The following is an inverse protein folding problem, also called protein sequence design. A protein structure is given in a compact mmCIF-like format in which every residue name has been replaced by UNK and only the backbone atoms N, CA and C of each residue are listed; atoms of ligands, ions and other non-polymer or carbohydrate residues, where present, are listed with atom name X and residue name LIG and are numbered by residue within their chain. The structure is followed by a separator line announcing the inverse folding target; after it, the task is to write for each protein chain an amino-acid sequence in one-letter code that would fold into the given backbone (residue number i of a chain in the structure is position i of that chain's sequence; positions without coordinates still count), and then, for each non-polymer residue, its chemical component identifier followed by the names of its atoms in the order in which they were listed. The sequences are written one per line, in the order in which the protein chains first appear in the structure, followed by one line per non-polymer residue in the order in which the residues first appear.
data_IF_035219351595
#
_entry.id   IF_035219351595
#
_cell.length_a   1.000
_cell.length_b   1.000
_cell.length_c   1.000
_cell.angle_alpha   90.00
_cell.angle_beta   90.00
_cell.angle_gamma   90.00
#
_symmetry.space_group_name_H-M   'P 1'
#
loop_
_entity.id
_entity.type
_entity.pdbx_description
1 polymer ?
#
# COMPACT_ATOMS: atom_id res chain seq x y z
N UNK A 1 -5.60 19.71 -20.54
CA UNK A 1 -6.59 20.94 -21.02
C UNK A 1 -5.56 21.48 -22.02
N UNK A 2 -6.13 20.82 -23.66
CA UNK A 2 -6.01 21.41 -24.76
C UNK A 2 -6.60 21.00 -25.82
N UNK A 3 -7.42 21.00 -26.45
CA UNK A 3 -7.19 20.64 -27.71
C UNK A 3 -7.35 21.91 -28.57
N UNK A 4 -7.23 22.07 -29.89
CA UNK A 4 -7.83 22.57 -30.48
C UNK A 4 -7.81 22.15 -31.63
N UNK A 5 -8.51 21.39 -32.47
CA UNK A 5 -9.65 21.92 -33.99
C UNK A 5 -8.34 23.68 -34.16
N UNK A 6 -8.06 23.03 -35.61
CA UNK A 6 -8.33 24.76 -36.47
C UNK A 6 -7.85 24.20 -37.90
N UNK A 7 -8.68 24.42 -38.97
CA UNK A 7 -8.38 24.76 -40.31
C UNK A 7 -8.73 23.52 -41.15
N UNK A 8 -9.92 22.68 -41.21
CA UNK A 8 -10.16 22.63 -42.80
C UNK A 8 -10.38 24.40 -43.57
N UNK A 9 -9.96 24.42 -43.90
CA UNK A 9 -9.97 25.70 -45.29
C UNK A 9 -9.26 26.34 -46.04
N UNK A 10 -7.95 25.51 -46.33
CA UNK A 10 -6.96 25.67 -47.58
C UNK A 10 -6.59 24.46 -48.16
N UNK A 11 -7.71 23.69 -48.77
CA UNK A 11 -7.33 23.56 -50.37
C UNK A 11 -7.98 23.74 -51.42
N UNK A 12 -9.18 24.37 -51.36
CA UNK A 12 -10.45 25.00 -52.39
C UNK A 12 -8.76 25.89 -52.98
N UNK A 13 -8.88 25.83 -54.01
CA UNK A 13 -8.20 26.67 -54.83
C UNK A 13 -6.67 26.33 -55.46
N UNK A 14 -6.72 25.15 -56.31
CA UNK A 14 -6.13 25.00 -57.47
C UNK A 14 -6.80 24.21 -58.49
N UNK A 15 -8.03 24.37 -59.14
CA UNK A 15 -8.66 23.54 -59.97
C UNK A 15 -9.13 24.09 -60.95
N UNK A 16 -8.09 24.94 -61.65
CA UNK A 16 -8.34 25.49 -63.64
C UNK A 16 -7.20 25.21 -64.06
N UNK A 17 -7.42 23.72 -64.67
CA UNK A 17 -6.76 23.64 -66.33
C UNK A 17 -6.63 22.16 -66.36
N UNK A 18 -7.91 21.76 -67.13
CA UNK A 18 -8.02 20.12 -67.46
C UNK A 18 -7.58 20.15 -69.16
N UNK A 19 -6.22 18.84 -68.91
CA UNK A 19 -6.98 19.07 -70.17
C UNK A 19 -6.78 17.02 -69.85
N UNK A 20 -8.20 16.53 -70.71
CA UNK A 20 -8.59 15.48 -70.37
C UNK A 20 -8.05 14.16 -70.77
N UNK A 21 -6.86 13.63 -69.91
CA UNK A 21 -5.95 12.35 -70.45
C UNK A 21 -5.28 12.18 -69.56
N UNK A 22 -4.77 12.74 -68.49
CA UNK A 22 -3.79 12.73 -67.38
C UNK A 22 -3.79 11.88 -65.84
N UNK A 23 -5.63 12.47 -65.33
CA UNK A 23 -5.76 12.25 -64.59
C UNK A 23 -6.34 11.01 -63.84
N UNK A 24 -6.29 10.29 -64.83
CA UNK A 24 -6.82 8.48 -64.75
C UNK A 24 -5.80 7.95 -64.06
N UNK A 25 -4.20 8.20 -64.71
CA UNK A 25 -2.70 7.23 -64.78
C UNK A 25 -2.25 8.11 -63.52
N UNK A 26 -2.31 8.99 -62.83
CA UNK A 26 -1.95 9.89 -61.65
C UNK A 26 -2.95 9.42 -60.37
N UNK A 27 -4.00 9.06 -60.61
CA UNK A 27 -4.52 8.38 -59.44
C UNK A 27 -3.78 6.76 -59.28
N UNK A 28 -3.56 6.38 -60.22
CA UNK A 28 -3.17 4.77 -60.45
C UNK A 28 -2.11 4.94 -59.49
N UNK A 29 -1.00 5.30 -60.24
CA UNK A 29 0.78 5.64 -59.61
C UNK A 29 0.38 6.21 -58.08
N UNK A 30 -0.73 7.39 -57.90
CA UNK A 30 -0.93 7.54 -56.20
C UNK A 30 -1.00 6.50 -55.65
N UNK A 31 -2.50 5.93 -55.73
CA UNK A 31 -2.64 4.15 -55.52
C UNK A 31 -2.03 3.27 -54.77
N UNK A 32 -0.73 2.82 -56.24
CA UNK A 32 0.38 2.16 -56.31
C UNK A 32 1.39 2.99 -54.65
N UNK A 33 1.38 3.86 -55.20
CA UNK A 33 2.69 4.20 -53.95
C UNK A 33 2.26 4.32 -52.51
N UNK A 34 0.73 4.67 -52.52
CA UNK A 34 0.25 4.48 -50.73
C UNK A 34 0.27 3.03 -50.67
N UNK A 35 -0.11 2.70 -51.54
CA UNK A 35 -0.04 0.99 -50.74
C UNK A 35 1.50 0.23 -50.46
N UNK A 36 2.32 0.73 -51.44
CA UNK A 36 3.29 0.75 -50.88
C UNK A 36 4.10 1.30 -49.65
N UNK A 37 3.58 1.75 -49.38
CA UNK A 37 3.68 3.26 -48.28
C UNK A 37 3.14 2.27 -47.16
N UNK A 38 1.99 1.96 -46.91
CA UNK A 38 1.34 1.22 -46.20
C UNK A 38 1.99 0.17 -45.85
N UNK A 39 2.38 -1.07 -46.34
CA UNK A 39 3.10 -2.28 -46.21
C UNK A 39 4.65 -1.65 -45.65
N UNK A 40 5.17 -0.91 -46.04
CA UNK A 40 6.80 -0.49 -45.43
C UNK A 40 6.13 -0.15 -43.64
N UNK A 41 5.28 0.63 -43.68
CA UNK A 41 4.92 1.14 -42.06
C UNK A 41 4.34 0.17 -41.54
N UNK A 42 3.28 -1.10 -42.12
CA UNK A 42 3.37 -2.35 -40.69
C UNK A 42 4.43 -3.30 -40.63
N UNK A 43 5.41 -3.65 -41.99
CA UNK A 43 6.48 -3.78 -41.64
C UNK A 43 7.35 -3.44 -40.83
N UNK A 44 7.62 -2.20 -40.51
CA UNK A 44 8.09 -1.39 -39.62
C UNK A 44 7.65 -1.79 -37.85
N UNK A 45 6.00 -1.37 -38.13
CA UNK A 45 5.65 -1.72 -36.78
C UNK A 45 5.75 -2.91 -36.55
N UNK A 46 5.76 -4.17 -37.08
CA UNK A 46 5.75 -5.46 -36.64
C UNK A 46 7.22 -5.98 -36.42
N UNK A 47 8.36 -5.28 -36.90
CA UNK A 47 9.71 -5.31 -36.28
C UNK A 47 9.91 -4.56 -34.90
N UNK A 48 9.31 -3.55 -34.37
CA UNK A 48 9.13 -3.02 -33.42
C UNK A 48 8.64 -3.87 -32.17
N UNK A 49 7.41 -4.07 -32.47
CA UNK A 49 6.86 -5.06 -31.95
C UNK A 49 7.70 -6.62 -31.75
N UNK A 50 8.08 -7.35 -32.51
CA UNK A 50 9.14 -8.18 -32.16
C UNK A 50 10.07 -8.25 -31.23
N UNK A 51 11.21 -6.68 -31.19
CA UNK A 51 11.98 -6.04 -30.86
C UNK A 51 11.04 -5.91 -28.85
N UNK A 52 10.36 -5.19 -28.84
CA UNK A 52 9.81 -4.82 -27.96
C UNK A 52 9.05 -6.33 -27.35
N UNK A 53 9.01 -7.53 -27.95
CA UNK A 53 8.64 -8.54 -27.25
C UNK A 53 9.76 -9.17 -26.67
N UNK A 54 11.17 -9.44 -27.40
CA UNK A 54 12.86 -9.58 -27.45
C UNK A 54 13.17 -9.12 -25.93
N UNK A 55 12.80 -7.67 -25.94
CA UNK A 55 13.40 -6.87 -24.60
C UNK A 55 12.54 -7.15 -23.63
N UNK A 56 11.27 -7.67 -23.42
CA UNK A 56 10.71 -7.46 -22.32
C UNK A 56 10.91 -9.50 -22.34
N UNK A 57 11.21 -10.18 -22.77
CA UNK A 57 11.27 -11.74 -22.64
C UNK A 57 13.03 -11.46 -21.97
N UNK A 58 13.95 -10.66 -22.54
CA UNK A 58 15.22 -10.31 -21.78
C UNK A 58 15.25 -9.84 -20.41
N UNK A 59 14.31 -8.68 -20.00
CA UNK A 59 14.08 -7.98 -18.59
C UNK A 59 13.59 -9.18 -17.72
N UNK A 60 12.22 -10.28 -18.42
CA UNK A 60 12.01 -11.10 -17.17
C UNK A 60 13.15 -12.50 -16.93
N UNK A 61 13.97 -12.59 -18.08
CA UNK A 61 14.94 -13.24 -17.62
C UNK A 61 15.61 -12.81 -16.52
N UNK A 62 16.35 -11.20 -16.74
CA UNK A 62 17.17 -10.83 -15.83
C UNK A 62 16.71 -10.61 -14.38
N UNK A 63 15.59 -10.49 -14.41
CA UNK A 63 14.67 -10.74 -13.27
C UNK A 63 14.94 -11.87 -12.40
N UNK A 64 14.58 -12.47 -12.96
CA UNK A 64 14.37 -14.33 -12.97
C UNK A 64 15.69 -14.61 -12.65
N UNK A 65 17.27 -14.43 -12.61
CA UNK A 65 18.70 -14.13 -12.77
C UNK A 65 18.70 -13.25 -11.10
N UNK A 66 18.23 -12.27 -11.32
CA UNK A 66 18.29 -11.30 -9.44
C UNK A 66 17.22 -12.08 -8.51
N UNK A 67 16.56 -12.41 -8.85
CA UNK A 67 15.47 -13.30 -7.93
C UNK A 67 16.41 -14.75 -7.43
N UNK A 68 16.99 -14.79 -8.32
CA UNK A 68 17.96 -16.50 -7.68
C UNK A 68 19.33 -16.19 -7.15
N UNK A 69 19.51 -14.28 -7.17
CA UNK A 69 20.46 -14.31 -6.65
C UNK A 69 20.37 -13.66 -5.54
N UNK A 70 19.16 -13.16 -5.04
CA UNK A 70 18.76 -13.09 -4.07
C UNK A 70 18.09 -13.83 -3.21
N UNK A 71 17.71 -15.26 -3.86
CA UNK A 71 17.81 -16.56 -3.00
C UNK A 71 18.72 -17.00 -2.83
N UNK A 72 19.49 -16.79 -3.37
CA UNK A 72 21.42 -17.38 -2.74
C UNK A 72 21.86 -16.54 -1.58
N UNK A 73 22.04 -15.21 -1.07
CA UNK A 73 21.80 -14.68 -0.32
C UNK A 73 21.23 -14.55 1.26
N UNK A 74 19.85 -15.40 0.60
CA UNK A 74 18.89 -15.45 2.14
C UNK A 74 19.06 -16.78 2.74
N UNK A 75 20.00 -16.53 4.00
CA UNK A 75 19.97 -17.39 4.84
C UNK A 75 19.46 -18.67 5.77
N UNK A 76 19.99 -19.50 6.17
CA UNK A 76 19.15 -20.96 6.90
C UNK A 76 17.88 -20.15 7.85
N UNK A 77 18.15 -19.22 8.10
CA UNK A 77 16.87 -18.60 9.73
C UNK A 77 15.64 -18.29 8.85
N UNK A 78 15.97 -17.79 7.37
CA UNK A 78 14.88 -17.15 6.53
C UNK A 78 13.99 -18.21 5.70
N UNK A 79 14.55 -19.34 5.45
CA UNK A 79 14.20 -20.39 5.17
C UNK A 79 13.38 -20.82 5.61
N UNK A 80 13.41 -21.63 7.19
CA UNK A 80 12.86 -21.71 7.78
C UNK A 80 11.59 -20.80 7.96
N UNK A 81 11.56 -19.55 8.64
CA UNK A 81 10.19 -18.69 8.39
C UNK A 81 9.89 -18.72 7.08
N UNK A 82 10.75 -18.99 6.01
CA UNK A 82 9.90 -18.94 5.24
C UNK A 82 9.07 -20.54 4.81
N UNK A 83 9.45 -21.49 5.16
CA UNK A 83 8.87 -23.02 4.78
C UNK A 83 7.34 -22.76 5.97
N UNK A 84 7.56 -22.34 7.34
CA UNK A 84 6.73 -21.53 7.87
C UNK A 84 5.73 -21.26 7.60
N UNK A 85 6.21 -20.39 7.41
CA UNK A 85 5.19 -19.12 6.63
C UNK A 85 4.29 -19.46 5.27
N UNK A 86 5.05 -20.56 4.52
CA UNK A 86 4.88 -21.05 3.71
C UNK A 86 3.51 -22.14 3.57
N UNK A 87 3.92 -22.86 4.96
CA UNK A 87 2.84 -23.71 4.98
C UNK A 87 1.78 -23.13 5.86
N UNK A 88 1.71 -22.22 6.85
CA UNK A 88 0.76 -21.25 7.39
C UNK A 88 0.34 -20.97 6.06
N UNK A 89 0.51 -20.43 4.81
CA UNK A 89 0.30 -19.76 4.05
C UNK A 89 -0.33 -20.53 3.25
N UNK A 90 -0.01 -21.68 3.38
CA UNK A 90 -1.18 -22.85 2.20
C UNK A 90 -1.68 -23.13 2.87
N UNK A 91 -1.74 -23.20 4.57
CA UNK A 91 -2.94 -23.68 5.41
C UNK A 91 -3.86 -22.03 5.05
N UNK A 92 -3.78 -20.94 5.30
CA UNK A 92 -4.40 -19.88 4.82
C UNK A 92 -5.12 -19.88 3.41
N UNK A 93 -4.64 -20.24 2.46
CA UNK A 93 -5.26 -20.45 0.98
C UNK A 93 -5.73 -21.45 0.85
N UNK A 94 -5.78 -22.59 1.52
CA UNK A 94 -6.21 -23.81 1.01
C UNK A 94 -8.14 -23.56 1.64
N UNK A 95 -8.34 -22.74 2.39
CA UNK A 95 -9.82 -22.68 3.55
C UNK A 95 -10.03 -21.47 3.27
N UNK A 96 -9.62 -20.77 2.79
CA UNK A 96 -10.38 -18.92 2.63
C UNK A 96 -11.41 -19.07 1.50
N UNK A 97 -11.93 -20.20 1.30
CA UNK A 97 -13.58 -20.07 1.23
C UNK A 97 -15.07 -19.56 2.07
N UNK A 98 -14.27 -19.62 3.54
CA UNK A 98 -15.67 -19.14 4.49
C UNK A 98 -14.68 -17.89 5.54
N UNK A 99 -15.28 -16.73 4.81
CA UNK A 99 -15.44 -15.64 5.26
C UNK A 99 -15.12 -15.14 6.30
N UNK A 100 -15.38 -16.27 7.75
CA UNK A 100 -15.00 -16.47 9.02
C UNK A 100 -13.25 -16.94 9.15
N UNK A 101 -12.83 -17.68 8.59
CA UNK A 101 -11.36 -18.07 8.57
C UNK A 101 -10.46 -16.24 8.19
N UNK A 102 -10.51 -15.68 7.27
CA UNK A 102 -10.07 -14.53 6.95
C UNK A 102 -10.34 -13.67 8.30
N UNK A 103 -11.19 -13.41 8.56
CA UNK A 103 -11.61 -12.42 10.05
C UNK A 103 -10.68 -13.08 11.36
N UNK A 104 -10.69 -14.96 11.38
CA UNK A 104 -9.57 -15.25 12.58
C UNK A 104 -8.10 -14.84 12.10
N UNK A 105 -7.65 -14.86 10.94
CA UNK A 105 -6.09 -14.67 10.85
C UNK A 105 -6.25 -13.23 10.80
N UNK A 106 -7.03 -12.11 10.23
CA UNK A 106 -6.89 -10.81 10.59
C UNK A 106 -6.87 -10.43 12.30
N UNK A 107 -7.82 -10.72 12.98
CA UNK A 107 -7.86 -11.27 14.68
C UNK A 107 -6.62 -11.61 15.07
N UNK A 108 -6.12 -12.49 14.90
CA UNK A 108 -4.56 -13.28 15.04
C UNK A 108 -3.41 -11.98 14.71
N UNK A 109 -3.39 -11.58 13.78
CA UNK A 109 -1.69 -10.65 12.83
C UNK A 109 -2.80 -9.61 14.59
N UNK A 110 -3.65 -8.50 14.25
CA UNK A 110 -3.99 -7.39 14.76
C UNK A 110 -3.48 -7.86 16.34
N UNK A 111 -3.75 -8.89 16.95
CA UNK A 111 -3.31 -8.78 18.22
C UNK A 111 -1.87 -9.45 18.58
N UNK A 112 -1.18 -10.03 17.52
CA UNK A 112 0.04 -9.86 17.58
C UNK A 112 1.23 -8.80 17.30
N UNK A 113 0.14 -7.73 16.59
CA UNK A 113 0.90 -6.48 16.22
C UNK A 113 0.76 -5.66 17.44
N UNK A 114 -0.73 -5.61 18.09
CA UNK A 114 -0.87 -4.92 19.47
C UNK A 114 -0.08 -5.55 20.49
N UNK A 115 0.49 -6.94 20.78
CA UNK A 115 1.07 -7.37 22.07
C UNK A 115 2.66 -7.14 21.20
N UNK A 116 3.21 -7.09 20.42
CA UNK A 116 4.41 -6.66 20.16
C UNK A 116 4.85 -4.84 20.54
N UNK A 117 3.55 -3.54 20.25
CA UNK A 117 4.16 -2.94 20.53
C UNK A 117 3.72 -2.73 22.07
N UNK A 118 2.89 -3.22 22.34
CA UNK A 118 2.42 -3.43 24.05
C UNK A 118 3.95 -4.12 25.04
N UNK A 119 4.67 -4.65 24.09
CA UNK A 119 6.51 -5.27 24.64
C UNK A 119 7.00 -4.37 24.31
N UNK A 120 6.82 -3.56 23.36
CA UNK A 120 8.06 -2.46 23.00
C UNK A 120 8.02 -1.08 24.17
N UNK A 121 6.81 -1.15 24.31
CA UNK A 121 6.60 0.16 25.42
C UNK A 121 6.81 -0.26 26.52
N UNK A 122 6.59 -1.61 26.53
CA UNK A 122 6.99 -2.14 28.07
C UNK A 122 8.37 -1.77 28.32
N UNK A 123 9.43 -2.63 27.88
CA UNK A 123 10.84 -2.21 27.74
C UNK A 123 11.37 -0.70 27.63
N UNK A 124 10.78 0.00 26.76
CA UNK A 124 11.13 1.45 26.57
C UNK A 124 10.48 2.03 28.35
N UNK A 125 9.57 1.18 29.00
CA UNK A 125 9.28 2.13 30.70
C UNK A 125 10.36 1.38 31.57
N UNK A 126 11.04 0.33 31.23
CA UNK A 126 11.79 -0.14 32.27
C UNK A 126 13.09 0.32 31.76
N UNK A 127 13.79 1.14 30.78
CA UNK A 127 14.35 1.26 30.26
C UNK A 127 14.73 2.72 30.82
N UNK A 128 13.86 3.37 31.02
CA UNK A 128 13.10 4.60 31.40
C UNK A 128 13.76 4.38 33.19
N UNK A 129 12.91 3.52 33.62
CA UNK A 129 13.32 3.80 34.86
C UNK A 129 14.91 3.03 35.35
N UNK A 130 15.46 2.40 34.74
CA UNK A 130 16.56 1.58 35.08
C UNK A 130 17.30 3.21 34.63
N UNK A 131 17.10 3.90 33.61
CA UNK A 131 18.26 5.27 33.79
C UNK A 131 17.92 5.69 34.90
N UNK A 132 16.61 6.47 35.11
CA UNK A 132 16.16 7.17 36.46
C UNK A 132 16.88 6.62 37.93
N UNK A 133 17.33 5.26 38.03
CA UNK A 133 17.82 4.44 39.35
C UNK A 133 18.95 4.71 39.25
N UNK A 134 20.22 4.67 37.98
CA UNK A 134 21.54 4.95 37.90
C UNK A 134 21.86 6.38 37.99
N UNK A 135 20.69 7.91 37.54
CA UNK A 135 20.69 8.66 38.60
C UNK A 135 21.24 9.02 39.81
N UNK A 136 22.63 9.63 40.39
CA UNK A 136 22.94 9.19 41.90
C UNK A 136 22.01 11.38 42.39
N UNK A 137 22.44 11.86 41.50
CA UNK A 137 22.02 13.61 42.17
C UNK A 137 20.38 13.80 41.61
N UNK A 138 19.91 14.75 42.50
CA UNK A 138 18.83 14.98 42.22
C UNK A 138 18.38 15.58 41.36
N UNK A 139 19.09 16.77 40.81
CA UNK A 139 19.47 17.58 39.55
C UNK A 139 19.32 16.42 38.54
N UNK A 140 20.25 15.87 38.34
CA UNK A 140 20.73 14.57 37.46
C UNK A 140 19.35 13.60 37.05
N UNK A 141 18.64 13.14 37.93
CA UNK A 141 17.53 12.74 38.43
C UNK A 141 16.60 13.79 37.27
N UNK A 142 16.07 14.45 38.09
CA UNK A 142 15.54 15.78 37.25
C UNK A 142 15.61 15.87 35.18
N UNK A 143 16.96 15.75 34.78
CA UNK A 143 17.40 16.36 33.43
C UNK A 143 17.02 14.76 32.56
N UNK A 144 17.35 13.79 33.50
CA UNK A 144 17.27 12.52 33.22
C UNK A 144 15.43 11.90 32.87
N UNK A 145 14.62 12.36 33.56
CA UNK A 145 13.52 12.24 34.01
C UNK A 145 12.51 12.96 32.44
N UNK A 146 13.05 14.14 32.19
CA UNK A 146 12.51 14.93 31.12
C UNK A 146 13.51 14.90 29.69
N UNK A 147 14.47 14.90 29.63
CA UNK A 147 15.27 14.70 28.33
C UNK A 147 14.61 13.51 27.81
N UNK A 148 14.67 12.23 28.34
CA UNK A 148 14.61 10.98 27.56
C UNK A 148 12.62 10.74 27.02
N UNK A 149 11.72 11.48 27.52
CA UNK A 149 10.52 11.39 27.06
C UNK A 149 10.90 12.22 25.70
N UNK A 150 11.20 13.68 25.88
CA UNK A 150 11.36 14.70 24.42
C UNK A 150 11.89 14.40 24.03
N UNK A 151 13.14 13.64 23.93
CA UNK A 151 13.91 12.90 22.92
C UNK A 151 13.44 11.93 22.22
N UNK A 152 12.60 11.13 22.82
CA UNK A 152 11.84 9.87 21.80
C UNK A 152 10.55 10.49 21.30
N UNK A 153 9.85 11.58 21.95
CA UNK A 153 9.13 11.95 20.74
C UNK A 153 9.46 12.98 19.77
N UNK A 154 10.53 13.82 19.81
CA UNK A 154 11.21 14.14 18.85
C UNK A 154 11.52 13.46 18.07
N UNK A 155 12.58 12.43 18.11
CA UNK A 155 12.68 11.03 17.46
C UNK A 155 11.55 10.58 16.70
N UNK A 156 10.50 10.21 17.11
CA UNK A 156 8.83 10.06 16.75
C UNK A 156 8.35 10.60 15.80
N UNK A 157 8.13 11.91 16.18
CA UNK A 157 7.52 12.94 15.39
C UNK A 157 8.25 13.27 14.00
N UNK A 158 9.92 13.58 14.07
CA UNK A 158 11.25 13.29 13.06
C UNK A 158 10.58 12.19 11.86
N UNK A 159 10.48 11.40 12.21
CA UNK A 159 10.15 10.01 11.85
C UNK A 159 9.28 9.52 11.63
N UNK A 160 8.15 9.90 12.11
CA UNK A 160 7.00 10.04 10.76
C UNK A 160 6.32 11.52 9.79
N UNK A 161 7.51 12.25 9.82
CA UNK A 161 7.04 13.70 9.55
C UNK A 161 8.37 13.16 7.89
N UNK A 162 9.05 12.53 8.29
CA UNK A 162 10.37 12.25 6.91
C UNK A 162 9.39 11.05 5.89
N UNK A 163 8.94 10.25 7.23
CA UNK A 163 8.84 8.76 6.42
C UNK A 163 7.14 8.77 5.52
N UNK A 164 6.24 9.24 6.21
CA UNK A 164 4.82 9.55 5.48
C UNK A 164 3.62 10.59 6.64
N UNK A 165 3.58 11.93 6.25
CA UNK A 165 2.80 12.90 7.14
C UNK A 165 1.65 12.99 7.08
N UNK A 166 1.01 11.43 6.25
CA UNK A 166 -0.46 11.19 5.70
C UNK A 166 -0.38 10.09 6.92
N UNK A 167 0.63 9.87 7.95
CA UNK A 167 0.28 9.30 9.07
C UNK A 167 0.08 10.05 10.13
N UNK A 168 0.15 10.99 10.19
CA UNK A 168 -0.34 12.26 11.36
C UNK A 168 -1.90 11.80 11.54
N UNK A 169 -1.89 12.14 13.28
CA UNK A 169 -3.16 11.69 13.81
C UNK A 169 -4.04 10.21 14.26
N UNK A 170 -4.94 10.65 14.31
CA UNK A 170 -5.46 9.18 14.88
C UNK A 170 -5.84 8.00 13.89
N UNK A 171 -6.41 8.94 12.58
CA UNK A 171 -6.85 8.00 11.73
C UNK A 171 -8.57 7.58 11.50
N UNK A 172 -8.80 7.90 12.57
CA UNK A 172 -10.42 7.76 12.96
C UNK A 172 -11.21 8.16 11.92
N UNK A 173 -11.14 9.88 11.15
CA UNK A 173 -12.00 10.81 10.47
C UNK A 173 -11.73 9.76 9.06
N UNK A 174 -10.57 9.43 8.87
CA UNK A 174 -10.19 9.14 7.20
C UNK A 174 -10.76 7.64 6.72
N UNK A 175 -10.89 7.40 8.41
CA UNK A 175 -11.38 5.46 7.89
C UNK A 175 -13.05 5.55 7.35
N UNK A 176 -13.36 6.79 8.81
CA UNK A 176 -14.87 7.27 8.32
C UNK A 176 -15.00 7.15 7.13
N UNK A 177 -14.54 8.19 6.32
CA UNK A 177 -15.03 8.33 5.00
C UNK A 177 -14.47 7.55 3.81
N UNK A 178 -13.66 6.63 4.32
CA UNK A 178 -13.45 5.12 3.68
C UNK A 178 -14.68 4.37 3.97
N UNK A 179 -15.01 3.86 4.95
CA UNK A 179 -16.17 3.22 5.26
C UNK A 179 -17.59 4.02 4.73
N UNK A 180 -17.38 5.11 4.15
CA UNK A 180 -18.96 5.90 3.54
C UNK A 180 -18.13 5.73 1.72
N UNK A 181 -17.52 4.95 1.07
CA UNK A 181 -16.86 4.83 -0.08
C UNK A 181 -15.88 6.24 -0.59
N UNK A 182 -15.24 6.52 0.13
CA UNK A 182 -14.10 8.10 -0.55
C UNK A 182 -13.19 7.09 -0.12
N UNK A 183 -12.15 6.16 -1.30
CA UNK A 183 -11.07 5.19 -0.99
C UNK A 183 -10.31 6.72 -0.78
N UNK A 184 -8.90 6.60 -0.06
CA UNK A 184 -7.55 7.07 -0.10
C UNK A 184 -6.62 6.27 -0.23
N UNK A 185 -6.30 5.90 -1.42
CA UNK A 185 -5.21 4.81 -2.03
C UNK A 185 -3.80 4.92 -1.38
N UNK A 186 -3.41 6.10 -0.96
CA UNK A 186 -2.08 6.62 -0.35
C UNK A 186 -2.41 6.43 1.44
N UNK A 187 -3.62 6.66 1.75
CA UNK A 187 -3.59 6.01 3.42
C UNK A 187 -3.29 4.88 3.62
N UNK A 188 -3.55 4.00 3.18
CA UNK A 188 -3.83 2.12 3.24
C UNK A 188 -2.23 1.83 2.38
N UNK A 189 -1.13 2.26 2.53
CA UNK A 189 0.25 1.97 2.50
C UNK A 189 1.02 1.11 3.40
N UNK A 190 1.81 -0.12 3.06
CA UNK A 190 2.47 -0.24 4.53
C UNK A 190 3.13 0.69 4.80
N UNK A 191 3.63 1.74 4.08
CA UNK A 191 5.15 2.60 4.46
C UNK A 191 4.21 3.60 5.79
N UNK A 192 3.07 3.73 5.63
CA UNK A 192 2.00 4.74 6.73
C UNK A 192 1.75 3.65 8.02
N UNK A 193 1.55 2.35 7.64
CA UNK A 193 1.97 1.85 8.73
C UNK A 193 2.86 1.20 9.85
N UNK A 194 4.18 1.34 9.06
CA UNK A 194 5.53 1.11 9.96
C UNK A 194 5.91 2.87 10.59
N UNK A 195 5.32 3.58 9.59
CA UNK A 195 5.64 5.04 10.40
C UNK A 195 4.56 5.26 11.64
N UNK A 196 3.86 4.74 11.39
CA UNK A 196 2.55 4.59 12.39
C UNK A 196 2.75 3.74 13.75
N UNK A 197 3.02 2.57 13.66
CA UNK A 197 3.67 1.48 14.46
C UNK A 197 4.82 2.24 15.50
N UNK A 198 5.72 2.66 14.51
CA UNK A 198 6.70 3.27 15.46
C UNK A 198 6.82 4.60 15.94
N UNK A 199 6.00 5.67 15.83
CA UNK A 199 5.67 6.62 16.04
C UNK A 199 4.78 6.76 17.21
N UNK A 200 3.86 5.27 17.23
CA UNK A 200 2.77 5.22 18.53
C UNK A 200 3.53 4.85 19.61
N UNK A 201 4.47 3.50 18.80
CA UNK A 201 5.54 2.97 20.55
C UNK A 201 6.19 4.04 20.80
N UNK A 202 7.02 4.94 20.23
CA UNK A 202 7.94 6.00 20.70
C UNK A 202 7.35 6.71 21.53
N UNK A 203 5.54 7.07 21.22
CA UNK A 203 5.41 8.53 22.05
C UNK A 203 4.40 7.17 23.25
N UNK A 204 3.73 6.44 23.54
CA UNK A 204 3.68 5.27 24.23
C UNK A 204 4.32 5.61 25.46
N UNK A 205 5.63 4.93 24.92
CA UNK A 205 7.09 4.22 25.52
C UNK A 205 7.31 6.06 26.23
N UNK A 206 7.13 6.69 25.77
CA UNK A 206 7.99 8.24 26.56
C UNK A 206 6.59 8.49 27.45
N UNK A 207 5.94 8.00 27.82
CA UNK A 207 4.66 8.19 28.92
C UNK A 207 3.52 9.20 28.97
N UNK A 208 3.54 9.46 27.51
CA UNK A 208 2.44 10.64 27.34
C UNK A 208 1.23 10.21 27.30
N UNK A 209 -0.02 10.48 27.75
CA UNK A 209 -1.32 10.16 27.92
C UNK A 209 -2.16 10.51 26.88
N UNK A 210 -1.42 9.53 25.55
CA UNK A 210 -2.00 9.15 24.36
C UNK A 210 -2.68 8.30 24.65
N UNK A 211 -3.85 7.74 23.74
CA UNK A 211 -4.64 6.33 23.85
C UNK A 211 -4.22 5.89 22.68
N UNK A 212 -3.93 4.17 22.17
CA UNK A 212 -3.11 3.49 21.41
C UNK A 212 -4.78 3.31 20.52
N UNK A 213 -5.99 3.72 21.20
CA UNK A 213 -7.55 3.31 20.45
C UNK A 213 -7.87 3.83 18.74
N UNK A 214 -7.45 4.71 18.57
CA UNK A 214 -8.04 5.17 17.21
C UNK A 214 -6.90 4.81 15.99
N UNK A 215 -5.28 4.91 16.49
CA UNK A 215 -4.24 4.43 15.79
C UNK A 215 -4.32 2.67 15.32
N UNK A 216 -4.81 1.92 16.57
CA UNK A 216 -4.54 0.68 16.30
C UNK A 216 -6.21 0.40 15.02
N UNK A 217 -7.07 1.03 15.42
CA UNK A 217 -7.94 0.69 14.56
C UNK A 217 -7.70 1.20 13.17
N UNK A 218 -6.94 2.16 12.56
CA UNK A 218 -6.29 2.48 11.05
C UNK A 218 -5.63 1.67 10.93
N UNK A 219 -4.51 0.94 12.01
CA UNK A 219 -3.55 -0.13 11.73
C UNK A 219 -4.05 -1.32 11.46
N UNK A 220 -5.29 -1.92 11.91
CA UNK A 220 -6.20 -3.08 11.54
C UNK A 220 -6.35 -2.60 10.07
N UNK A 221 -7.31 -1.80 9.97
CA UNK A 221 -7.89 -1.52 8.56
C UNK A 221 -6.10 -1.32 7.33
N UNK A 222 -5.30 -1.00 7.56
CA UNK A 222 -4.13 -1.44 6.72
C UNK A 222 -3.93 -2.91 6.80
N UNK A 223 -3.74 -3.43 7.79
CA UNK A 223 -3.24 -4.82 7.64
C UNK A 223 -4.58 -5.74 6.67
N UNK A 224 -5.60 -5.69 7.05
CA UNK A 224 -6.87 -6.10 6.55
C UNK A 224 -7.27 -6.20 4.87
N UNK A 225 -6.29 -4.49 4.22
CA UNK A 225 -6.21 -4.17 3.48
C UNK A 225 -4.97 -5.14 2.62
N UNK A 226 -3.48 -4.93 3.07
CA UNK A 226 -2.77 -5.94 2.71
C UNK A 226 -3.08 -7.37 3.19
N UNK A 227 -3.72 -8.03 3.61
CA UNK A 227 -4.32 -9.14 3.34
C UNK A 227 -4.81 -9.47 1.81
N UNK A 228 -5.83 -8.69 1.44
CA UNK A 228 -6.46 -8.62 0.66
C UNK A 228 -5.98 -8.42 -0.70
N UNK A 229 -4.79 -7.84 -0.45
CA UNK A 229 -4.10 -7.60 -1.72
C UNK A 229 -3.45 -8.42 -1.82
N UNK A 230 -2.88 -9.30 -0.90
CA UNK A 230 -2.47 -10.64 -0.89
C UNK A 230 -2.92 -11.77 -1.82
N UNK A 231 -4.14 -11.46 -1.52
CA UNK A 231 -5.45 -12.68 -1.88
C UNK A 231 -5.39 -12.56 -3.27
N UNK A 232 -6.00 -11.09 -3.62
CA UNK A 232 -6.35 -10.91 -4.83
C UNK A 232 -5.10 -11.26 -5.94
N UNK A 233 -3.87 -10.84 -5.17
CA UNK A 233 -2.78 -11.56 -6.23
C UNK A 233 -2.34 -12.67 -6.48
N UNK A 234 -3.23 -13.76 -5.84
CA UNK A 234 -2.67 -14.93 -5.98
C UNK A 234 -3.74 -15.62 -6.39
N UNK A 235 -5.49 -15.39 -6.08
CA UNK A 235 -6.11 -15.62 -7.23
C UNK A 235 -6.44 -15.20 -8.43
N UNK A 236 -6.26 -14.04 -8.28
CA UNK A 236 -6.68 -13.52 -9.94
C UNK A 236 -7.88 -12.87 -10.41
N UNK A 237 -9.03 -13.16 -8.99
CA UNK A 237 -9.97 -12.74 -9.09
C UNK A 237 -10.52 -11.15 -9.11
N UNK A 238 -11.44 -11.02 -9.77
CA UNK A 238 -12.41 -9.45 -9.72
C UNK A 238 -12.59 -9.37 -7.97
N UNK A 239 -11.65 -8.33 -7.51
CA UNK A 239 -11.97 -8.01 -5.90
C UNK A 239 -13.55 -6.94 -6.44
N UNK A 240 -14.42 -7.37 -5.93
CA UNK A 240 -15.96 -6.54 -5.14
C UNK A 240 -15.37 -5.37 -4.63
N UNK A 241 -15.95 -3.96 -4.81
CA UNK A 241 -15.44 -3.07 -3.64
C UNK A 241 -16.45 -2.68 -2.55
N UNK A 242 -17.45 -3.77 -2.39
CA UNK A 242 -18.44 -4.01 -1.12
C UNK A 242 -17.56 -4.63 -0.29
N UNK A 243 -16.63 -5.83 -0.75
CA UNK A 243 -16.15 -6.83 0.06
C UNK A 243 -15.04 -6.28 0.80
N UNK A 244 -14.57 -5.22 -0.30
CA UNK A 244 -13.83 -4.78 0.45
C UNK A 244 -13.83 -3.79 1.83
N UNK A 245 -14.85 -2.96 1.77
CA UNK A 245 -15.45 -2.47 2.78
C UNK A 245 -16.55 -3.16 3.69
N UNK A 246 -16.60 -4.00 3.80
CA UNK A 246 -17.07 -5.01 4.82
C UNK A 246 -15.97 -5.71 5.38
N UNK A 247 -15.11 -5.45 4.77
CA UNK A 247 -13.72 -6.33 5.25
C UNK A 247 -12.99 -5.14 6.28
N UNK A 248 -13.28 -4.36 5.42
CA UNK A 248 -12.32 -2.89 6.41
C UNK A 248 -13.24 -2.32 7.75
N UNK A 249 -14.53 -2.47 7.54
CA UNK A 249 -15.70 -2.60 8.86
C UNK A 249 -15.23 -3.79 9.81
N UNK A 250 -15.15 -4.91 9.38
CA UNK A 250 -14.79 -5.59 10.35
C UNK A 250 -13.37 -5.73 11.19
N UNK A 251 -12.35 -5.26 9.92
CA UNK A 251 -10.81 -4.70 10.68
C UNK A 251 -11.08 -3.63 11.87
N UNK A 252 -12.03 -2.40 11.40
CA UNK A 252 -12.25 -1.45 12.68
C UNK A 252 -12.55 -2.49 13.46
N UNK A 253 -13.79 -2.83 13.65
CA UNK A 253 -14.25 -3.94 14.82
C UNK A 253 -13.60 -4.38 15.83
N UNK A 254 -12.37 -5.18 14.95
CA UNK A 254 -11.46 -6.11 15.43
C UNK A 254 -10.84 -5.12 16.32
N UNK A 255 -9.72 -4.43 15.51
CA UNK A 255 -8.97 -2.88 16.14
C UNK A 255 -9.69 -2.26 17.49
N UNK A 256 -10.71 -2.15 17.08
CA UNK A 256 -11.51 -1.72 18.73
C UNK A 256 -11.10 -2.90 19.92
N UNK A 257 -11.86 -3.85 19.30
CA UNK A 257 -12.09 -5.31 20.41
C UNK A 257 -10.49 -5.18 20.95
N UNK A 258 -9.64 -5.42 20.35
CA UNK A 258 -8.22 -5.89 20.82
C UNK A 258 -8.06 -4.58 21.57
N UNK A 259 -8.27 -3.24 21.10
CA UNK A 259 -7.57 -2.62 22.45
C UNK A 259 -8.06 -2.52 23.42
N UNK A 260 -9.38 -2.87 23.69
CA UNK A 260 -10.24 -2.72 24.97
C UNK A 260 -10.18 -3.86 25.78
N UNK A 261 -9.63 -5.24 25.21
CA UNK A 261 -9.60 -6.70 25.39
C UNK A 261 -10.82 -7.23 25.45
N UNK A 262 -12.27 -6.54 25.06
CA UNK A 262 -13.61 -6.97 25.58
C UNK A 262 -13.87 -7.14 23.71
N UNK A 263 -14.45 -8.31 23.43
CA UNK A 263 -14.94 -8.19 22.13
C UNK A 263 -16.01 -7.46 21.96
N UNK A 264 -17.02 -7.70 23.14
CA UNK A 264 -18.51 -7.57 23.13
C UNK A 264 -18.44 -6.05 23.16
N UNK A 265 -17.76 -5.42 24.33
CA UNK A 265 -17.58 -4.25 24.43
C UNK A 265 -16.88 -2.91 23.15
N UNK A 266 -15.94 -3.55 22.36
CA UNK A 266 -15.78 -3.22 20.67
C UNK A 266 -16.95 -3.26 20.27
N UNK A 267 -17.70 -4.06 19.95
CA UNK A 267 -18.63 -4.00 18.67
C UNK A 267 -19.93 -2.92 19.12
N UNK A 268 -19.88 -2.77 20.30
CA UNK A 268 -20.94 -1.57 20.94
C UNK A 268 -20.23 -0.25 20.65
N UNK A 269 -18.57 0.16 21.04
CA UNK A 269 -18.08 1.20 21.06
C UNK A 269 -18.45 1.50 19.68
N UNK A 270 -17.77 0.40 18.39
CA UNK A 270 -17.74 0.54 17.13
C UNK A 270 -18.82 1.56 16.20
N UNK A 271 -19.92 0.30 16.30
CA UNK A 271 -21.56 0.86 15.88
C UNK A 271 -21.46 2.38 15.69
N UNK A 272 -21.96 3.30 17.07
CA UNK A 272 -21.83 4.36 17.36
C UNK A 272 -21.13 5.40 16.83
N UNK A 273 -20.09 5.02 16.88
CA UNK A 273 -18.36 5.65 16.08
C UNK A 273 -18.56 5.66 14.66
N UNK A 274 -19.32 4.71 13.74
CA UNK A 274 -19.54 4.37 12.78
C UNK A 274 -20.36 4.63 12.06
N UNK A 275 -21.57 4.62 12.34
CA UNK A 275 -22.86 4.78 11.92
C UNK A 275 -23.02 6.53 12.17
N UNK A 276 -22.71 7.55 12.86
CA UNK A 276 -22.91 8.65 12.55
C UNK A 276 -21.80 9.34 11.16
#
# INVERSE_FOLDING_TARGET
MKNPQVNCDHMELVQTSIIPGNEVQMGYQHTLMYGRYIRTLAEEAEEEAKRAKEIDKLRRKEERQRAKELRAYRGRCLSWLDNLFGWFWQLLITKLGEDGIFLAVLGILVAVISFAQDYVVFQLNLARIYLYDLAHDPTSKYFAWISIPVLLVLFSSGFVHLVAPQAIGSGIPEMKTILRGVILKEYLSFRTFFAKCVGLTATLGAGMPLGKEGPLVHIASIVATLMSKLVTSLDGIYENESRKTEMLAAACAVGVSCCFGAPIGGMNVFLPMFSL
#
